data_IF_467105080907
#
_entry.id   IF_467105080907
#
_cell.length_a   1.000
_cell.length_b   1.000
_cell.length_c   1.000
_cell.angle_alpha   90.00
_cell.angle_beta   90.00
_cell.angle_gamma   90.00
#
_symmetry.space_group_name_H-M   'P 1'
#
loop_
_entity.id
_entity.type
_entity.pdbx_description
1 polymer ?
#
# COMPACT_ATOMS: atom_id res chain seq x y z
N UNK A 1 -1.84 -3.15 6.35
CA UNK A 1 -1.44 -3.32 5.06
C UNK A 1 -0.30 -2.33 4.57
N UNK A 2 1.08 -2.01 5.25
CA UNK A 2 2.12 -1.14 4.34
C UNK A 2 2.50 -0.95 2.99
N UNK A 3 1.61 -0.74 2.27
CA UNK A 3 2.16 -0.71 0.74
C UNK A 3 1.46 0.72 0.20
N UNK A 4 2.22 1.92 0.11
CA UNK A 4 2.26 2.60 -0.94
C UNK A 4 3.56 3.31 -0.65
N UNK A 5 4.44 3.14 0.01
CA UNK A 5 5.81 4.36 0.06
C UNK A 5 6.53 4.25 -1.33
N UNK A 6 6.89 2.78 -1.43
CA UNK A 6 8.03 2.40 -2.37
C UNK A 6 7.37 2.85 -4.14
N UNK A 7 6.13 3.15 -4.15
CA UNK A 7 6.13 3.34 -5.56
C UNK A 7 6.22 4.77 -5.43
N UNK A 8 6.10 5.64 -4.33
CA UNK A 8 6.10 7.14 -4.44
C UNK A 8 7.45 7.35 -5.18
N UNK A 9 8.39 6.95 -3.68
CA UNK A 9 10.19 7.10 -4.01
C UNK A 9 10.54 6.61 -5.32
N UNK A 10 10.25 5.84 -6.06
CA UNK A 10 10.56 5.19 -7.66
C UNK A 10 9.86 6.48 -8.60
N UNK A 11 8.62 7.41 -8.00
CA UNK A 11 8.65 8.32 -9.30
C UNK A 11 9.54 9.57 -9.29
N UNK A 12 9.80 9.30 -7.59
CA UNK A 12 10.63 10.94 -7.40
C UNK A 12 12.07 10.41 -7.66
N UNK A 13 12.64 9.01 -8.10
CA UNK A 13 13.63 9.02 -8.98
C UNK A 13 13.69 9.20 -10.23
N UNK A 14 12.03 8.88 -10.97
CA UNK A 14 12.29 9.19 -12.39
C UNK A 14 12.23 10.41 -12.16
N UNK A 15 12.12 11.40 -11.92
CA UNK A 15 12.06 13.32 -11.82
C UNK A 15 13.14 13.86 -11.22
N UNK A 16 14.74 12.79 -11.01
CA UNK A 16 15.57 12.99 -10.79
C UNK A 16 16.56 12.43 -11.36
N UNK A 17 18.02 13.62 -11.75
CA UNK A 17 19.12 13.21 -12.58
C UNK A 17 19.99 12.52 -11.49
N UNK A 18 20.63 11.40 -11.73
CA UNK A 18 22.34 10.40 -11.05
C UNK A 18 22.97 11.17 -10.51
N UNK A 19 23.66 10.70 -10.11
CA UNK A 19 25.01 11.03 -9.86
C UNK A 19 26.08 10.39 -11.24
N UNK A 20 25.69 9.18 -11.60
CA UNK A 20 26.02 8.11 -12.55
C UNK A 20 25.59 8.50 -13.99
N UNK A 21 23.80 9.00 -13.87
CA UNK A 21 23.68 10.14 -15.19
C UNK A 21 24.53 11.41 -15.45
N UNK A 22 25.29 12.43 -14.71
CA UNK A 22 25.54 13.45 -14.67
C UNK A 22 27.22 12.56 -15.38
N UNK A 23 27.81 11.52 -15.00
CA UNK A 23 29.16 11.17 -15.23
C UNK A 23 29.09 10.39 -16.35
N UNK A 24 28.10 9.86 -16.81
CA UNK A 24 28.19 9.75 -18.23
C UNK A 24 27.91 10.55 -19.48
N UNK A 25 27.18 12.00 -19.00
CA UNK A 25 26.77 13.05 -19.74
C UNK A 25 27.95 13.47 -19.86
N UNK A 26 29.31 13.82 -19.10
CA UNK A 26 30.41 14.78 -18.81
C UNK A 26 31.29 13.84 -18.97
N UNK A 27 31.34 12.76 -19.41
CA UNK A 27 32.46 11.79 -19.24
C UNK A 27 33.53 11.48 -18.28
N UNK A 28 33.25 12.17 -16.69
CA UNK A 28 33.71 12.70 -16.06
C UNK A 28 33.67 10.98 -14.83
N UNK A 29 34.77 10.44 -14.41
CA UNK A 29 34.40 9.07 -13.41
C UNK A 29 33.39 9.44 -11.93
N UNK A 30 32.84 8.92 -11.99
CA UNK A 30 31.84 8.74 -10.88
C UNK A 30 32.11 8.90 -9.56
N UNK A 31 33.23 8.95 -9.18
CA UNK A 31 33.96 9.13 -8.06
C UNK A 31 34.25 10.49 -7.68
N UNK A 32 34.73 11.37 -8.87
CA UNK A 32 34.79 12.58 -9.36
C UNK A 32 33.50 13.10 -8.92
N UNK A 33 32.55 12.88 -9.55
CA UNK A 33 31.43 13.18 -9.44
C UNK A 33 30.76 13.53 -8.13
N UNK A 34 30.72 12.08 -7.28
CA UNK A 34 30.74 12.13 -6.22
C UNK A 34 31.23 13.04 -4.86
N UNK A 35 32.45 13.52 -5.89
CA UNK A 35 33.17 14.31 -4.64
C UNK A 35 32.78 15.65 -4.34
N UNK A 36 32.47 15.76 -5.57
CA UNK A 36 31.80 18.10 -6.13
C UNK A 36 31.03 17.59 -5.21
N UNK A 37 29.61 16.44 -5.59
CA UNK A 37 28.55 16.88 -5.28
C UNK A 37 28.35 16.76 -3.35
N UNK A 38 29.21 16.19 -2.42
CA UNK A 38 29.88 16.16 -1.19
C UNK A 38 29.97 17.42 -1.20
N UNK A 39 31.31 17.92 -1.66
CA UNK A 39 31.56 19.54 -1.54
C UNK A 39 30.66 20.32 -1.73
N UNK A 40 29.37 20.33 -2.64
CA UNK A 40 28.53 21.27 -2.54
C UNK A 40 27.30 21.17 -1.32
N UNK A 41 27.01 19.89 -0.96
CA UNK A 41 26.35 19.91 0.24
C UNK A 41 26.49 20.33 1.01
N UNK A 42 28.49 20.11 1.74
CA UNK A 42 29.00 20.63 2.58
C UNK A 42 28.99 21.68 2.81
N UNK A 43 28.77 22.77 1.45
CA UNK A 43 28.77 24.42 1.39
C UNK A 43 27.33 24.60 1.34
N UNK A 44 26.69 24.14 1.82
CA UNK A 44 25.14 24.05 1.50
C UNK A 44 24.77 24.88 0.55
N UNK A 45 25.17 24.58 -1.03
CA UNK A 45 24.83 25.00 -2.00
C UNK A 45 23.29 24.59 -3.07
N UNK A 46 23.07 23.65 -2.24
CA UNK A 46 21.79 22.67 -2.75
C UNK A 46 20.40 22.99 -2.22
N UNK A 47 19.60 22.93 -3.08
CA UNK A 47 18.22 23.49 -2.60
C UNK A 47 17.83 22.55 -1.71
N UNK A 48 18.19 21.06 -1.68
CA UNK A 48 17.52 20.40 -1.03
C UNK A 48 18.49 19.49 -0.74
N UNK A 49 18.85 18.54 0.72
CA UNK A 49 19.87 17.37 0.81
C UNK A 49 19.56 16.51 -0.08
N UNK A 50 20.86 15.74 -0.66
CA UNK A 50 20.99 14.81 -0.83
C UNK A 50 20.67 13.38 -0.67
N UNK A 51 19.62 13.20 -1.74
CA UNK A 51 19.15 11.94 -1.69
C UNK A 51 20.09 10.53 -1.99
N UNK A 52 20.43 9.64 -1.39
CA UNK A 52 21.57 8.73 -1.14
C UNK A 52 20.73 7.41 -1.80
N UNK A 53 20.74 6.65 -2.91
CA UNK A 53 20.90 5.50 -3.02
C UNK A 53 21.79 4.30 -3.08
N UNK A 54 21.30 3.44 -2.88
CA UNK A 54 22.51 2.25 -3.24
C UNK A 54 22.18 1.57 -4.36
N UNK A 55 23.34 0.46 -4.80
CA UNK A 55 22.74 -0.17 -6.26
C UNK A 55 23.78 -0.76 -6.61
N UNK A 56 23.93 -2.41 -6.56
CA UNK A 56 24.55 -3.28 -7.06
C UNK A 56 25.20 -3.48 -8.07
N UNK A 57 26.80 -3.79 -8.17
CA UNK A 57 27.50 -3.47 -9.74
C UNK A 57 28.63 -5.26 -9.09
N UNK A 58 28.14 -6.15 -9.93
CA UNK A 58 29.51 -6.61 -9.79
C UNK A 58 29.62 -7.56 -8.52
N UNK A 59 28.22 -7.45 -7.70
CA UNK A 59 28.30 -8.17 -6.41
C UNK A 59 28.54 -7.09 -5.30
N UNK A 60 29.10 -5.98 -5.81
CA UNK A 60 29.28 -5.13 -4.85
C UNK A 60 28.53 -4.08 -5.16
N UNK A 61 28.48 -3.47 -3.27
CA UNK A 61 26.93 -2.21 -3.47
C UNK A 61 28.04 -0.47 -3.43
N UNK A 62 27.43 -0.01 -4.58
CA UNK A 62 28.08 1.05 -4.64
C UNK A 62 26.61 2.31 -3.86
N UNK A 63 26.86 3.39 -3.62
CA UNK A 63 26.70 4.55 -3.26
C UNK A 63 26.13 5.18 -4.80
N UNK A 64 24.75 5.72 -4.88
CA UNK A 64 24.82 7.16 -6.13
C UNK A 64 23.96 7.60 -5.03
N UNK A 65 23.74 8.95 -5.80
CA UNK A 65 22.96 10.40 -5.50
C UNK A 65 22.20 10.74 -6.72
N UNK A 66 21.21 11.13 -5.81
CA UNK A 66 19.81 11.71 -7.02
C UNK A 66 19.90 13.38 -6.91
N UNK A 67 19.59 14.13 -7.67
CA UNK A 67 19.69 15.49 -7.73
C UNK A 67 18.63 15.83 -8.47
N UNK A 68 17.93 17.03 -7.87
CA UNK A 68 16.78 17.87 -8.34
C UNK A 68 17.26 18.83 -9.75
N UNK A 69 16.30 19.03 -10.71
CA UNK A 69 16.94 19.87 -12.01
C UNK A 69 17.91 20.88 -11.57
N UNK A 70 17.79 21.88 -10.85
CA UNK A 70 18.67 22.90 -9.97
C UNK A 70 19.99 22.02 -9.98
N UNK A 71 20.14 21.37 -9.18
CA UNK A 71 20.96 21.13 -8.24
C UNK A 71 22.17 20.06 -8.86
N UNK A 72 21.67 19.28 -10.16
CA UNK A 72 22.08 18.77 -10.98
C UNK A 72 22.83 19.53 -12.17
N UNK A 73 22.30 20.61 -12.48
CA UNK A 73 22.87 21.77 -13.64
C UNK A 73 24.12 22.83 -12.30
N UNK A 74 24.00 22.89 -11.50
CA UNK A 74 24.96 23.39 -10.28
C UNK A 74 26.14 22.47 -10.45
N UNK A 75 25.77 20.77 -10.01
CA UNK A 75 26.56 19.94 -10.10
C UNK A 75 27.49 19.81 -11.44
N UNK A 76 26.89 20.08 -12.58
CA UNK A 76 27.37 20.15 -14.24
C UNK A 76 28.23 21.15 -13.91
N UNK A 77 27.39 22.02 -13.98
CA UNK A 77 28.30 23.52 -14.27
C UNK A 77 29.48 23.75 -13.07
N UNK A 78 29.48 22.72 -12.42
CA UNK A 78 31.05 23.13 -11.50
C UNK A 78 32.32 22.05 -11.98
N UNK A 79 31.31 21.14 -12.74
CA UNK A 79 32.40 19.92 -13.10
C UNK A 79 33.31 20.41 -14.30
N UNK A 80 31.94 20.83 -15.54
CA UNK A 80 32.15 20.70 -16.74
C UNK A 80 31.34 22.31 -17.26
N UNK A 81 31.65 23.28 -17.70
CA UNK A 81 30.80 24.00 -17.67
C UNK A 81 29.85 23.74 -19.38
N UNK A 82 31.20 22.83 -19.93
CA UNK A 82 30.86 23.08 -21.39
C UNK A 82 29.62 22.03 -21.86
N UNK A 83 29.33 21.09 -20.81
CA UNK A 83 28.19 20.61 -21.10
C UNK A 83 26.49 20.58 -20.50
N UNK A 84 26.60 21.99 -19.59
CA UNK A 84 25.51 22.39 -18.97
C UNK A 84 24.57 22.14 -20.02
N UNK A 85 24.50 22.75 -21.08
CA UNK A 85 23.70 22.74 -22.23
C UNK A 85 23.00 21.21 -22.48
N UNK A 86 24.40 20.38 -22.65
CA UNK A 86 23.36 18.97 -22.80
C UNK A 86 22.85 18.49 -21.29
N UNK A 87 22.93 19.09 -20.31
CA UNK A 87 22.20 18.55 -19.09
C UNK A 87 20.87 19.06 -19.15
N UNK A 88 20.68 20.73 -19.87
CA UNK A 88 19.70 21.24 -19.90
C UNK A 88 18.71 20.26 -21.05
N UNK A 89 19.29 20.18 -22.39
CA UNK A 89 18.82 19.53 -23.50
C UNK A 89 17.95 18.04 -22.53
N UNK A 90 18.49 17.23 -21.86
CA UNK A 90 18.12 16.24 -21.16
C UNK A 90 17.23 16.17 -20.56
N UNK A 91 17.30 17.52 -19.72
CA UNK A 91 16.09 17.61 -18.50
C UNK A 91 14.52 18.36 -19.57
N UNK A 92 15.16 18.80 -20.65
CA UNK A 92 13.98 19.34 -21.19
C UNK A 92 12.95 17.84 -21.60
N UNK A 93 13.84 17.44 -22.58
CA UNK A 93 13.41 15.58 -22.83
C UNK A 93 12.53 15.18 -21.98
N UNK A 94 13.12 15.01 -20.63
CA UNK A 94 12.39 14.35 -19.22
C UNK A 94 10.87 15.15 -19.24
N UNK A 95 11.63 16.41 -19.43
CA UNK A 95 9.95 17.13 -19.06
C UNK A 95 8.91 16.81 -20.22
N UNK A 96 9.44 16.85 -21.39
CA UNK A 96 8.49 16.39 -22.46
C UNK A 96 8.01 14.94 -21.89
N UNK A 97 8.09 13.92 -21.28
CA UNK A 97 7.82 12.78 -21.13
C UNK A 97 6.77 12.64 -19.87
N UNK A 98 6.93 13.63 -19.10
CA UNK A 98 6.35 13.60 -17.91
C UNK A 98 5.08 15.28 -18.29
N UNK A 99 4.18 14.21 -19.15
CA UNK A 99 3.53 14.85 -19.89
C UNK A 99 2.27 16.28 -18.73
N UNK A 100 2.95 17.13 -19.00
CA UNK A 100 1.93 18.16 -18.90
C UNK A 100 1.06 18.33 -20.04
N UNK A 101 -0.69 18.17 -20.18
CA UNK A 101 -1.26 18.38 -21.68
C UNK A 101 -0.77 19.99 -22.04
N UNK A 102 0.04 20.00 -23.29
CA UNK A 102 -0.26 21.55 -24.08
C UNK A 102 -1.25 22.84 -24.02
N UNK A 103 -0.80 23.42 -22.85
CA UNK A 103 -2.41 24.09 -22.53
C UNK A 103 -2.18 25.29 -23.43
N UNK A 104 -1.86 25.56 -24.23
CA UNK A 104 -1.58 26.84 -25.27
C UNK A 104 -2.61 26.31 -26.41
N UNK A 105 -3.21 25.00 -26.40
CA UNK A 105 -4.27 25.03 -27.62
C UNK A 105 -5.63 24.44 -26.86
N UNK A 106 -6.69 25.66 -26.52
CA UNK A 106 -7.87 25.22 -25.99
C UNK A 106 -8.54 23.45 -26.12
N UNK A 107 -8.65 23.29 -27.54
CA UNK A 107 -9.15 22.49 -27.86
C UNK A 107 -8.53 21.06 -27.29
N UNK A 108 -6.96 20.81 -27.31
CA UNK A 108 -6.45 19.60 -26.59
C UNK A 108 -6.50 19.71 -24.93
N UNK A 109 -6.90 20.72 -24.27
CA UNK A 109 -6.84 20.61 -23.00
C UNK A 109 -8.46 20.18 -22.53
N UNK A 110 -9.61 21.21 -23.00
CA UNK A 110 -10.84 20.51 -23.69
C UNK A 110 -11.11 19.09 -23.27
N UNK A 111 -10.46 18.27 -24.51
CA UNK A 111 -10.05 16.43 -24.54
C UNK A 111 -9.58 16.12 -23.34
N UNK A 112 -8.60 16.64 -23.31
CA UNK A 112 -7.69 15.89 -21.86
C UNK A 112 -8.65 16.32 -20.56
N UNK A 113 -9.62 17.28 -20.53
CA UNK A 113 -10.38 17.36 -19.10
C UNK A 113 -11.74 16.31 -19.52
N UNK A 114 -12.49 16.16 -20.45
CA UNK A 114 -13.24 15.07 -21.24
C UNK A 114 -12.76 13.36 -20.37
N UNK A 115 -11.18 13.48 -21.00
CA UNK A 115 -10.82 12.17 -20.65
C UNK A 115 -10.87 11.28 -19.15
N UNK A 116 -10.28 12.68 -18.21
CA UNK A 116 -10.05 12.70 -16.60
C UNK A 116 -11.48 12.51 -16.31
N UNK A 117 -12.95 13.27 -16.91
CA UNK A 117 -13.54 13.31 -16.41
C UNK A 117 -14.20 11.58 -16.14
N UNK A 118 -14.55 11.27 -18.00
CA UNK A 118 -14.81 9.81 -18.02
C UNK A 118 -14.14 8.84 -17.03
N UNK A 119 -12.80 9.00 -17.06
CA UNK A 119 -11.94 7.63 -15.92
C UNK A 119 -12.40 8.02 -14.31
N UNK A 120 -12.59 9.63 -13.91
CA UNK A 120 -13.15 9.50 -12.65
C UNK A 120 -14.38 8.76 -12.37
N UNK A 121 -15.92 9.43 -13.48
CA UNK A 121 -16.89 8.48 -13.57
C UNK A 121 -16.81 7.19 -13.50
N UNK A 122 -16.06 6.41 -14.09
CA UNK A 122 -15.86 5.05 -14.21
C UNK A 122 -15.20 4.35 -12.80
N UNK A 123 -14.68 4.89 -11.66
CA UNK A 123 -13.90 4.95 -10.97
C UNK A 123 -14.74 5.19 -9.60
N UNK A 124 -15.43 6.35 -9.98
CA UNK A 124 -16.63 6.74 -8.97
C UNK A 124 -17.75 5.61 -8.76
N UNK A 125 -18.21 5.42 -10.17
CA UNK A 125 -18.98 3.99 -10.37
C UNK A 125 -18.74 2.67 -9.71
N UNK A 126 -17.89 2.44 -10.07
CA UNK A 126 -16.62 1.17 -9.53
C UNK A 126 -17.03 1.48 -7.47
N UNK A 127 -16.63 2.53 -6.90
CA UNK A 127 -16.57 2.38 -6.05
C UNK A 127 -17.94 2.52 -5.65
N UNK A 128 -18.99 3.36 -6.29
CA UNK A 128 -20.56 2.73 -5.60
C UNK A 128 -21.34 1.78 -5.83
N UNK A 129 -20.65 0.79 -6.05
CA UNK A 129 -21.16 -0.33 -6.60
C UNK A 129 -20.32 -1.39 -4.76
N UNK A 130 -19.66 -0.76 -4.27
CA UNK A 130 -18.84 -0.93 -3.67
C UNK A 130 -19.38 -0.49 -1.71
N UNK A 131 -19.56 0.96 -1.88
CA UNK A 131 -20.57 1.37 -0.36
C UNK A 131 -21.60 0.33 -0.07
N UNK A 132 -22.30 -0.17 -0.79
CA UNK A 132 -23.32 -1.16 -0.19
C UNK A 132 -22.44 -2.29 1.17
N UNK A 133 -21.99 -2.78 0.28
CA UNK A 133 -20.53 -3.71 1.25
C UNK A 133 -19.78 -2.86 2.55
N UNK A 134 -19.49 -1.70 2.30
CA UNK A 134 -18.93 -0.88 3.45
C UNK A 134 -19.90 -0.53 4.66
N UNK A 135 -20.85 0.13 4.17
CA UNK A 135 -21.71 1.02 5.11
C UNK A 135 -22.45 -0.29 6.21
N UNK A 136 -22.68 -1.69 5.26
CA UNK A 136 -23.41 -2.16 6.48
C UNK A 136 -22.08 -3.68 7.37
N UNK A 137 -20.44 -2.71 7.69
CA UNK A 137 -19.97 -2.89 8.27
C UNK A 137 -19.99 -2.07 8.94
N UNK A 138 -19.63 -0.76 8.94
CA UNK A 138 -19.38 0.72 9.45
C UNK A 138 -20.35 0.52 11.15
N UNK A 139 -21.88 0.69 10.40
CA UNK A 139 -22.52 0.79 11.30
C UNK A 139 -22.92 0.15 12.20
N UNK A 140 -22.18 -1.44 12.03
CA UNK A 140 -21.93 -2.35 13.22
C UNK A 140 -20.71 -2.97 13.95
N UNK A 141 -19.98 -1.93 13.95
CA UNK A 141 -18.33 -2.26 14.69
C UNK A 141 -18.53 -1.24 15.79
N UNK A 142 -19.77 -0.64 16.25
CA UNK A 142 -19.58 0.15 17.87
C UNK A 142 -20.30 -0.94 18.57
N UNK A 143 -19.84 -2.10 18.71
CA UNK A 143 -20.33 -3.33 20.01
C UNK A 143 -18.64 -3.57 20.21
N UNK A 144 -18.81 -2.25 21.71
CA UNK A 144 -17.80 -2.49 22.36
C UNK A 144 -17.84 -4.07 23.37
N UNK A 145 -18.65 -4.83 23.23
CA UNK A 145 -18.27 -6.17 23.86
C UNK A 145 -18.34 -6.87 23.24
N UNK A 146 -17.21 -7.98 23.19
CA UNK A 146 -16.95 -9.57 22.83
C UNK A 146 -18.42 -10.08 22.51
N UNK A 147 -18.51 -10.77 21.30
CA UNK A 147 -19.53 -11.44 20.73
C UNK A 147 -19.29 -12.18 20.98
N UNK A 148 -20.56 -13.65 21.89
CA UNK A 148 -20.47 -15.23 21.80
C UNK A 148 -20.96 -15.70 19.99
N UNK A 149 -20.68 -17.24 20.00
CA UNK A 149 -21.24 -18.13 18.77
C UNK A 149 -22.28 -17.62 18.38
N UNK A 150 -23.27 -17.80 19.23
CA UNK A 150 -24.62 -17.81 18.92
C UNK A 150 -25.22 -16.15 18.42
N UNK A 151 -24.75 -15.11 19.29
CA UNK A 151 -24.80 -13.85 18.76
C UNK A 151 -24.42 -13.31 17.35
N UNK A 152 -23.23 -14.15 16.93
CA UNK A 152 -22.58 -13.84 15.67
C UNK A 152 -23.29 -14.97 14.71
N UNK A 153 -23.69 -15.93 14.40
CA UNK A 153 -24.51 -16.37 13.97
C UNK A 153 -26.44 -15.62 13.67
N UNK A 154 -26.51 -15.53 14.82
CA UNK A 154 -28.00 -14.43 14.85
C UNK A 154 -28.00 -13.19 14.16
N UNK A 155 -26.98 -12.91 14.13
CA UNK A 155 -26.11 -11.46 13.59
C UNK A 155 -26.06 -11.83 12.14
N UNK A 156 -25.55 -12.67 11.37
CA UNK A 156 -24.95 -13.10 10.22
C UNK A 156 -26.32 -13.95 9.61
N UNK A 157 -27.45 -13.87 10.28
CA UNK A 157 -28.78 -14.73 9.59
C UNK A 157 -28.32 -16.22 9.12
N UNK A 158 -26.95 -16.66 9.31
CA UNK A 158 -26.63 -18.10 9.39
C UNK A 158 -26.36 -18.98 10.26
N UNK A 159 -27.12 -20.38 9.29
CA UNK A 159 -27.54 -21.75 9.86
C UNK A 159 -26.20 -21.89 11.25
N UNK A 160 -26.32 -21.92 12.56
CA UNK A 160 -25.23 -22.65 13.44
C UNK A 160 -24.15 -23.84 13.15
N UNK A 161 -25.06 -25.31 12.21
CA UNK A 161 -24.36 -25.91 11.64
C UNK A 161 -23.18 -25.54 10.56
N UNK A 162 -23.60 -24.83 9.76
CA UNK A 162 -22.92 -24.74 8.06
C UNK A 162 -22.10 -23.65 8.92
N UNK A 163 -22.23 -22.59 9.82
CA UNK A 163 -20.98 -20.95 10.39
C UNK A 163 -20.08 -22.41 10.95
N UNK A 164 -20.21 -23.53 11.54
CA UNK A 164 -19.59 -24.10 12.23
C UNK A 164 -18.64 -24.92 11.47
N UNK A 165 -19.23 -25.61 10.67
CA UNK A 165 -18.29 -26.52 9.20
C UNK A 165 -17.61 -25.32 8.42
N UNK A 166 -17.81 -24.50 8.42
CA UNK A 166 -16.79 -23.42 7.77
C UNK A 166 -15.89 -22.69 8.34
N UNK A 167 -16.14 -22.51 9.89
CA UNK A 167 -14.59 -22.15 10.72
C UNK A 167 -13.63 -23.71 10.63
N UNK A 168 -14.61 -24.76 10.68
CA UNK A 168 -13.64 -26.14 11.07
C UNK A 168 -12.35 -26.06 9.35
N UNK A 169 -13.59 -26.28 8.16
CA UNK A 169 -13.15 -26.12 7.02
C UNK A 169 -11.53 -25.21 6.65
N UNK A 170 -11.56 -23.80 7.61
CA UNK A 170 -10.89 -22.68 7.11
C UNK A 170 -10.05 -22.70 8.17
N UNK A 171 -9.88 -24.09 8.96
CA UNK A 171 -8.93 -24.07 10.29
C UNK A 171 -8.82 -23.00 11.00
N UNK A 172 -10.21 -22.11 10.90
CA UNK A 172 -10.14 -20.92 12.12
C UNK A 172 -10.69 -21.25 13.64
N UNK A 173 -11.05 -22.11 13.92
CA UNK A 173 -11.61 -22.98 15.13
C UNK A 173 -11.46 -24.98 15.06
N UNK A 174 -11.10 -24.82 16.02
CA UNK A 174 -11.13 -26.24 16.30
C UNK A 174 -11.76 -26.83 17.36
N UNK A 175 -11.83 -28.04 17.36
CA UNK A 175 -12.65 -29.03 18.46
C UNK A 175 -11.85 -28.98 19.49
N UNK A 176 -11.96 -29.18 20.92
CA UNK A 176 -11.31 -29.48 21.64
C UNK A 176 -12.57 -30.04 23.27
N UNK A 177 -12.62 -31.19 23.45
CA UNK A 177 -13.52 -31.40 24.44
C UNK A 177 -14.66 -31.15 24.37
N UNK A 178 -15.42 -31.10 23.30
CA UNK A 178 -16.92 -30.66 22.63
C UNK A 178 -16.92 -29.17 22.91
N UNK A 179 -16.02 -28.21 23.10
CA UNK A 179 -16.00 -26.76 22.56
C UNK A 179 -15.09 -26.39 21.41
N UNK A 180 -16.02 -25.64 20.75
CA UNK A 180 -14.46 -24.63 19.64
C UNK A 180 -13.98 -23.65 20.28
N UNK A 181 -12.32 -24.04 20.17
CA UNK A 181 -11.10 -23.03 20.37
C UNK A 181 -10.92 -22.88 19.68
N UNK A 182 -10.53 -21.40 18.98
CA UNK A 182 -9.83 -20.43 18.25
C UNK A 182 -8.39 -20.69 18.17
N UNK A 183 -7.77 -20.82 16.98
CA UNK A 183 -5.95 -21.17 16.61
C UNK A 183 -5.76 -20.03 17.41
N UNK A 184 -4.27 -20.43 17.71
CA UNK A 184 -3.31 -19.33 18.52
C UNK A 184 -3.28 -18.40 17.71
N UNK A 185 -2.60 -18.77 16.15
CA UNK A 185 -2.55 -17.35 14.99
C UNK A 185 -3.80 -16.24 15.13
N UNK A 186 -5.34 -16.76 15.24
CA UNK A 186 -6.18 -16.18 15.08
C UNK A 186 -6.35 -15.11 16.72
N UNK A 187 -6.20 -15.49 17.58
CA UNK A 187 -5.59 -14.85 19.32
C UNK A 187 -4.71 -14.13 19.43
N UNK A 188 -3.28 -14.21 18.81
CA UNK A 188 -2.70 -13.07 18.33
C UNK A 188 -2.83 -12.01 17.34
N UNK A 189 -3.69 -11.87 16.24
CA UNK A 189 -4.20 -11.35 15.26
C UNK A 189 -5.52 -10.31 15.96
N UNK A 190 -5.77 -10.37 17.22
CA UNK A 190 -6.67 -9.71 17.70
C UNK A 190 -8.24 -10.35 17.46
N UNK A 191 -8.16 -11.41 17.07
CA UNK A 191 -9.86 -11.77 16.26
C UNK A 191 -10.74 -12.29 17.43
N UNK A 192 -9.99 -12.74 18.55
CA UNK A 192 -10.92 -13.56 19.18
C UNK A 192 -10.27 -13.40 20.73
N UNK A 193 -11.02 -13.06 21.46
CA UNK A 193 -10.87 -13.09 23.12
C UNK A 193 -10.99 -14.53 23.73
N UNK A 194 -10.15 -14.69 24.76
CA UNK A 194 -11.01 -15.72 25.96
C UNK A 194 -11.26 -15.50 27.11
N UNK A 195 -12.95 -15.29 27.37
CA UNK A 195 -13.24 -15.09 28.64
C UNK A 195 -13.14 -16.44 29.48
N UNK A 196 -12.58 -16.33 30.12
CA UNK A 196 -12.49 -17.31 31.56
C UNK A 196 -13.05 -17.11 32.34
N UNK A 197 -13.90 -18.21 32.89
CA UNK A 197 -15.23 -17.73 34.70
C UNK A 197 -15.13 -18.97 35.06
N UNK A 198 -15.17 -18.54 36.27
CA UNK A 198 -15.71 -20.35 37.45
C UNK A 198 -17.63 -20.19 37.35
N UNK A 199 -17.51 -20.84 36.62
CA UNK A 199 -19.11 -21.22 36.54
C UNK A 199 -19.71 -21.44 38.11
N UNK A 200 -21.01 -21.18 38.24
CA UNK A 200 -21.47 -21.59 39.70
C UNK A 200 -21.59 -23.33 40.20
N UNK A 201 -21.01 -23.71 39.22
CA UNK A 201 -20.81 -25.32 39.70
C UNK A 201 -18.76 -25.10 40.05
N UNK A 202 -18.43 -24.07 40.56
CA UNK A 202 -17.40 -24.28 40.69
C UNK A 202 -15.89 -25.03 39.26
N UNK A 203 -16.32 -25.28 38.31
CA UNK A 203 -15.79 -25.29 37.04
C UNK A 203 -15.29 -24.22 36.33
N UNK A 204 -13.90 -24.23 36.24
CA UNK A 204 -13.56 -23.04 35.49
C UNK A 204 -14.17 -23.34 34.17
N UNK A 205 -14.98 -22.40 33.01
CA UNK A 205 -14.91 -22.58 31.90
C UNK A 205 -13.97 -21.13 31.18
N UNK A 206 -13.72 -21.91 30.07
CA UNK A 206 -13.19 -21.15 29.27
C UNK A 206 -14.00 -20.68 27.82
N UNK A 207 -14.20 -19.92 27.36
CA UNK A 207 -15.46 -19.53 26.02
C UNK A 207 -14.38 -18.61 25.30
N UNK A 208 -14.06 -18.74 24.50
CA UNK A 208 -13.96 -17.71 22.92
C UNK A 208 -14.85 -16.85 22.83
N UNK A 209 -14.65 -15.45 22.82
CA UNK A 209 -15.52 -14.63 21.80
C UNK A 209 -15.24 -13.77 21.18
N UNK A 210 -15.45 -13.52 19.72
CA UNK A 210 -15.44 -12.68 18.63
C UNK A 210 -14.81 -10.81 19.09
N UNK A 211 -14.00 -10.73 18.79
CA UNK A 211 -14.06 -8.89 18.88
C UNK A 211 -14.23 -7.99 17.59
N UNK A 212 -14.53 -6.64 17.74
CA UNK A 212 -15.23 -6.39 16.53
C UNK A 212 -14.30 -6.41 15.22
N UNK A 213 -13.02 -6.91 15.57
CA UNK A 213 -12.71 -6.68 14.21
C UNK A 213 -12.41 -8.33 13.76
N UNK A 214 -12.50 -9.37 15.00
CA UNK A 214 -12.99 -10.43 14.41
C UNK A 214 -14.31 -10.93 13.72
N UNK A 215 -15.30 -9.84 14.37
CA UNK A 215 -16.83 -10.18 13.59
C UNK A 215 -16.52 -9.37 12.22
N UNK A 216 -15.61 -8.36 11.64
CA UNK A 216 -15.54 -7.84 10.69
C UNK A 216 -14.76 -8.96 9.39
N UNK A 217 -13.44 -9.61 10.20
CA UNK A 217 -12.54 -10.63 9.35
C UNK A 217 -14.05 -11.36 9.31
N UNK A 218 -14.31 -12.22 10.25
CA UNK A 218 -15.22 -13.54 9.46
C UNK A 218 -16.22 -13.43 9.04
N UNK A 219 -17.29 -12.11 9.15
CA UNK A 219 -18.17 -11.95 8.03
C UNK A 219 -17.73 -11.33 6.62
N UNK A 220 -16.51 -11.24 6.25
CA UNK A 220 -16.31 -10.97 4.97
C UNK A 220 -15.85 -12.27 4.19
N UNK A 221 -15.38 -13.12 5.19
CA UNK A 221 -15.16 -14.20 4.54
C UNK A 221 -16.07 -15.02 4.18
N UNK A 222 -17.10 -15.25 5.23
CA UNK A 222 -18.54 -15.88 5.28
C UNK A 222 -19.08 -15.51 4.11
N UNK A 223 -19.52 -14.29 3.93
CA UNK A 223 -19.95 -13.42 2.60
C UNK A 223 -19.69 -13.70 1.26
N UNK A 224 -18.10 -14.26 1.22
CA UNK A 224 -16.87 -14.66 0.24
C UNK A 224 -17.26 -16.01 -0.12
N UNK A 225 -17.53 -17.46 0.73
CA UNK A 225 -18.11 -18.73 1.12
C UNK A 225 -19.13 -18.58 0.17
N UNK A 226 -20.58 -17.91 0.38
CA UNK A 226 -22.03 -17.99 0.20
C UNK A 226 -21.69 -17.60 -1.49
N UNK A 227 -20.92 -16.57 -1.70
CA UNK A 227 -20.98 -16.34 -3.15
C UNK A 227 -20.15 -17.33 -4.27
N UNK A 228 -19.33 -17.87 -3.41
CA UNK A 228 -19.08 -19.44 -3.90
C UNK A 228 -19.73 -20.58 -3.77
N UNK A 229 -20.34 -20.87 -3.02
CA UNK A 229 -21.60 -21.64 -3.20
C UNK A 229 -22.50 -21.82 -3.92
N UNK A 230 -23.08 -19.82 -4.02
CA UNK A 230 -24.21 -20.14 -5.06
C UNK A 230 -23.35 -19.73 -6.37
N UNK A 231 -22.88 -19.67 -6.85
CA UNK A 231 -22.02 -19.68 -7.92
C UNK A 231 -21.22 -21.36 -8.30
N UNK A 232 -21.40 -22.32 -7.39
CA UNK A 232 -21.14 -23.57 -7.43
C UNK A 232 -22.86 -24.32 -7.98
N UNK A 233 -23.50 -23.97 -7.08
CA UNK A 233 -25.33 -24.36 -7.36
C UNK A 233 -25.75 -23.76 -8.42
N UNK A 234 -25.30 -23.29 -9.45
CA UNK A 234 -25.60 -22.39 -10.80
C UNK A 234 -25.23 -23.13 -11.68
N UNK A 235 -24.29 -23.63 -11.74
CA UNK A 235 -23.36 -24.44 -12.88
C UNK A 235 -24.02 -26.04 -12.58
#
# INVERSE_FOLDING_TARGET
>A
MMITFDSQRTLDQSAMMSSREIATLTGITHGEVKRIINGLETAQRFTQPVTVSLYEREGETYQEFFLNKRDSLLAVARLSPGFTAAALDRWQEREKRDNLPDFTNPATAARAWAEQYEQRQIAEQRLALSAPKAEFFDRYVQVEDSLGFRQLCKMLRAKEPEFRQFLLERNIMYRVSGVLTPHHHHLQAGYFTLRSGVGENQHTFSQARFTAKGVKWVASLWAGYLATQSRSAAA
#
